data_IF_975591766602
#
_entry.id   IF_975591766602
#
_cell.length_a   1.000
_cell.length_b   1.000
_cell.length_c   1.000
_cell.angle_alpha   90.00
_cell.angle_beta   90.00
_cell.angle_gamma   90.00
#
_symmetry.space_group_name_H-M   'P 1'
#
loop_
_entity.id
_entity.type
_entity.pdbx_description
1 polymer ?
#
# COMPACT_ATOMS: atom_id res chain seq x y z
N UNK A 1 5.77 23.89 44.10
CA UNK A 1 6.35 23.06 43.74
C UNK A 1 5.13 21.84 42.62
N UNK A 2 5.25 22.18 41.90
CA UNK A 2 4.30 21.78 40.94
C UNK A 2 4.61 20.42 40.16
N UNK A 3 4.30 19.09 40.38
CA UNK A 3 4.81 17.96 40.03
C UNK A 3 4.15 17.84 39.10
N UNK A 4 5.35 17.77 37.79
CA UNK A 4 4.78 17.10 36.41
C UNK A 4 4.98 15.49 36.71
N UNK A 5 4.03 15.18 36.14
CA UNK A 5 3.78 13.62 35.89
C UNK A 5 4.39 13.26 34.51
N UNK A 6 5.11 12.21 34.29
CA UNK A 6 5.43 11.85 32.46
C UNK A 6 3.78 11.34 32.16
N UNK A 7 3.51 11.92 30.90
CA UNK A 7 2.58 10.91 30.14
C UNK A 7 2.63 9.33 29.80
N UNK A 8 2.94 8.34 30.31
CA UNK A 8 3.07 7.41 29.27
C UNK A 8 2.74 7.23 27.84
N UNK A 9 3.45 7.02 27.21
CA UNK A 9 3.20 6.84 25.71
C UNK A 9 2.61 5.60 25.78
N UNK A 10 0.89 5.48 25.24
CA UNK A 10 0.66 3.92 25.24
C UNK A 10 0.68 3.63 23.73
N UNK A 11 1.99 2.92 23.41
CA UNK A 11 2.32 1.86 22.20
C UNK A 11 1.53 1.48 21.76
N UNK A 12 -0.05 1.33 21.15
CA UNK A 12 -0.88 0.16 20.31
C UNK A 12 -0.25 -0.10 19.41
N UNK A 13 0.30 -1.22 19.46
CA UNK A 13 0.80 -2.05 18.45
C UNK A 13 -0.46 -2.25 17.19
N UNK A 14 -0.33 -1.57 16.27
CA UNK A 14 -1.21 -2.00 15.05
C UNK A 14 -0.67 -3.30 14.54
N UNK A 15 -1.78 -4.17 14.65
CA UNK A 15 -1.70 -5.35 14.38
C UNK A 15 -1.25 -5.70 12.56
N UNK A 16 -0.06 -5.57 12.82
CA UNK A 16 0.77 -6.21 11.13
C UNK A 16 0.00 -7.63 10.58
N UNK A 17 -1.12 -7.54 9.47
CA UNK A 17 -1.55 -8.44 8.87
C UNK A 17 -0.03 -9.78 8.71
N UNK A 18 0.36 -10.30 9.01
CA UNK A 18 2.04 -10.96 8.64
C UNK A 18 2.01 -11.69 7.10
N UNK A 19 2.59 -11.32 6.46
CA UNK A 19 2.77 -11.79 5.44
C UNK A 19 3.96 -13.23 5.97
N UNK A 20 3.31 -14.28 6.15
CA UNK A 20 3.43 -15.86 6.33
C UNK A 20 3.89 -16.67 5.21
N UNK A 21 5.25 -16.25 4.97
CA UNK A 21 5.98 -16.76 3.69
C UNK A 21 6.07 -18.31 3.68
N UNK A 22 5.05 -19.56 3.58
CA UNK A 22 5.85 -20.52 3.87
C UNK A 22 6.11 -21.24 2.66
N UNK A 23 7.68 -21.39 2.66
CA UNK A 23 8.14 -22.17 1.97
C UNK A 23 8.60 -23.21 2.83
N UNK A 24 7.69 -24.10 3.08
CA UNK A 24 8.01 -25.66 3.30
C UNK A 24 8.97 -26.37 2.18
N UNK A 25 10.25 -26.61 2.99
CA UNK A 25 11.28 -27.35 2.43
C UNK A 25 10.47 -29.00 2.84
N UNK A 26 10.27 -29.92 1.82
CA UNK A 26 10.33 -31.03 1.67
C UNK A 26 11.70 -32.00 1.84
N UNK A 27 12.22 -32.62 2.91
CA UNK A 27 13.37 -33.71 3.21
C UNK A 27 12.44 -34.21 3.14
N UNK A 28 11.90 -35.83 3.34
CA UNK A 28 11.79 -36.84 3.15
C UNK A 28 12.89 -37.88 3.48
N UNK A 29 12.26 -39.24 4.41
CA UNK A 29 13.26 -39.99 4.73
C UNK A 29 12.02 -41.14 5.08
N UNK A 30 12.26 -41.86 3.74
CA UNK A 30 12.08 -43.73 4.47
C UNK A 30 10.73 -44.36 4.88
N UNK A 31 10.53 -45.43 3.58
CA UNK A 31 9.50 -46.30 4.23
C UNK A 31 9.31 -46.96 3.00
N UNK A 32 9.62 -48.40 2.72
CA UNK A 32 8.41 -48.93 1.52
C UNK A 32 7.66 -49.70 2.71
N UNK A 33 6.49 -50.05 1.20
CA UNK A 33 6.20 -51.00 0.99
C UNK A 33 5.19 -50.72 -0.61
N UNK A 34 5.16 -52.01 -1.32
CA UNK A 34 5.02 -52.69 -2.45
C UNK A 34 3.49 -52.12 -2.93
N UNK A 35 2.98 -51.49 -4.74
CA UNK A 35 1.67 -51.71 -4.84
C UNK A 35 1.53 -51.15 -5.86
N UNK A 36 2.02 -51.77 -7.28
CA UNK A 36 1.82 -51.66 -8.48
C UNK A 36 0.65 -51.17 -9.00
N UNK A 37 0.51 -49.83 -9.21
CA UNK A 37 -0.20 -49.40 -10.52
C UNK A 37 0.24 -48.28 -10.88
N UNK A 38 0.74 -48.54 -12.33
CA UNK A 38 1.03 -47.92 -13.53
C UNK A 38 0.19 -46.90 -13.74
N UNK A 39 0.09 -45.67 -13.13
CA UNK A 39 -0.90 -45.02 -13.95
C UNK A 39 0.12 -43.90 -14.58
N UNK A 40 0.20 -44.35 -16.17
CA UNK A 40 0.63 -43.39 -17.24
C UNK A 40 0.20 -42.07 -17.20
N UNK A 41 1.04 -41.44 -16.58
CA UNK A 41 0.72 -39.70 -16.57
C UNK A 41 0.78 -39.37 -18.24
N UNK A 42 -0.15 -38.63 -18.98
CA UNK A 42 0.14 -38.21 -20.42
C UNK A 42 1.47 -37.37 -20.13
N UNK A 43 2.30 -37.87 -21.08
CA UNK A 43 3.44 -36.68 -21.24
C UNK A 43 3.00 -35.84 -22.17
N UNK A 44 3.05 -34.37 -21.40
CA UNK A 44 2.52 -32.91 -22.26
C UNK A 44 3.00 -33.04 -23.73
N UNK A 45 1.55 -32.94 -24.57
CA UNK A 45 1.95 -32.73 -25.51
C UNK A 45 3.05 -31.93 -26.21
N UNK A 46 4.20 -31.72 -26.99
CA UNK A 46 4.84 -30.75 -27.77
C UNK A 46 3.92 -29.75 -28.70
N UNK A 47 3.55 -28.70 -27.51
CA UNK A 47 2.98 -27.76 -28.63
C UNK A 47 1.91 -26.94 -28.48
N UNK A 48 1.95 -27.24 -26.71
CA UNK A 48 1.40 -26.02 -25.65
C UNK A 48 2.65 -24.94 -24.97
N UNK A 49 2.93 -23.84 -26.01
CA UNK A 49 3.61 -22.86 -25.81
C UNK A 49 2.59 -22.70 -24.79
N UNK A 50 3.23 -22.32 -23.40
CA UNK A 50 2.92 -21.84 -21.76
C UNK A 50 2.13 -20.41 -22.44
N UNK A 51 1.22 -19.88 -22.11
CA UNK A 51 0.52 -18.56 -22.84
C UNK A 51 0.94 -17.90 -22.02
N UNK A 52 1.82 -18.50 -20.32
CA UNK A 52 1.94 -17.69 -18.86
C UNK A 52 2.42 -15.89 -19.71
N UNK A 53 1.55 -14.89 -19.37
CA UNK A 53 2.11 -13.38 -20.26
C UNK A 53 2.53 -12.94 -19.13
N UNK A 54 3.82 -12.10 -18.41
CA UNK A 54 4.44 -11.71 -17.15
C UNK A 54 2.92 -10.68 -17.31
N UNK A 55 3.43 -10.62 -15.64
CA UNK A 55 2.15 -9.62 -14.50
C UNK A 55 1.95 -8.35 -15.10
N UNK A 56 3.57 -7.99 -16.04
CA UNK A 56 3.00 -6.57 -16.77
C UNK A 56 2.16 -6.30 -17.78
N UNK A 57 1.77 -7.08 -18.35
CA UNK A 57 0.86 -7.69 -19.63
C UNK A 57 -0.62 -7.63 -19.35
N UNK A 58 -0.57 -7.78 -18.55
CA UNK A 58 -2.29 -7.91 -17.85
C UNK A 58 -2.64 -6.70 -17.89
N UNK A 59 -3.95 -6.34 -18.40
CA UNK A 59 -4.13 -5.08 -18.60
C UNK A 59 -4.46 -4.59 -17.68
N UNK A 60 -4.64 -2.96 -17.06
CA UNK A 60 -5.24 -2.35 -15.98
C UNK A 60 -6.46 -2.48 -16.05
N UNK A 61 -7.41 -2.61 -15.63
CA UNK A 61 -8.84 -2.66 -15.86
C UNK A 61 -8.91 -1.09 -15.57
N UNK A 62 -9.26 -0.89 -16.38
CA UNK A 62 -10.22 0.93 -16.24
C UNK A 62 -11.07 0.31 -14.98
N UNK A 63 -11.05 2.09 -14.51
CA UNK A 63 -12.25 1.96 -13.26
C UNK A 63 -13.61 2.30 -13.67
N UNK A 64 -14.27 1.52 -13.79
CA UNK A 64 -15.74 1.66 -14.29
C UNK A 64 -16.54 3.81 -13.82
N UNK A 65 -15.48 3.97 -12.79
CA UNK A 65 -15.70 5.24 -12.29
C UNK A 65 -14.71 6.40 -12.20
N UNK A 66 -14.24 7.17 -13.05
CA UNK A 66 -13.33 8.20 -13.59
C UNK A 66 -13.16 9.27 -12.23
N UNK A 67 -12.66 8.64 -11.41
CA UNK A 67 -11.22 9.22 -10.63
C UNK A 67 -10.63 10.06 -11.27
N UNK A 68 -11.04 11.32 -10.78
CA UNK A 68 -10.28 12.40 -11.63
C UNK A 68 -9.00 12.39 -10.94
N UNK A 69 -7.94 11.64 -10.75
CA UNK A 69 -7.19 11.60 -10.13
C UNK A 69 -6.20 12.48 -10.94
N UNK A 70 -5.70 13.83 -10.41
CA UNK A 70 -5.01 15.26 -11.32
C UNK A 70 -3.72 15.29 -10.03
N UNK A 71 -3.02 16.06 -10.64
CA UNK A 71 -1.72 16.59 -9.65
C UNK A 71 -2.31 18.07 -8.74
N UNK A 72 -2.65 18.24 -7.31
CA UNK A 72 -3.21 19.32 -6.85
C UNK A 72 -2.04 19.60 -6.50
N UNK A 73 -2.37 21.53 -6.18
CA UNK A 73 -2.05 22.34 -5.35
C UNK A 73 -2.42 23.18 -4.44
N UNK A 74 -2.31 22.32 -3.41
CA UNK A 74 -2.83 23.33 -2.32
C UNK A 74 -2.39 24.47 -1.55
N UNK A 75 -2.85 24.95 -0.81
CA UNK A 75 -2.54 25.99 0.20
C UNK A 75 -1.42 25.23 1.20
N UNK A 76 -0.25 25.68 1.59
CA UNK A 76 0.34 24.98 2.50
C UNK A 76 1.90 25.36 2.56
N UNK A 77 2.91 24.59 3.39
CA UNK A 77 3.48 24.32 3.33
C UNK A 77 4.60 23.67 2.74
N UNK A 78 5.89 23.52 2.14
CA UNK A 78 6.43 22.31 1.22
C UNK A 78 6.96 21.36 2.85
N UNK A 79 6.84 20.12 2.57
CA UNK A 79 7.13 19.03 3.64
C UNK A 79 8.35 17.88 2.64
N UNK A 80 9.08 18.28 2.74
CA UNK A 80 10.17 17.21 2.29
C UNK A 80 10.44 15.98 3.02
N UNK A 81 10.00 14.92 2.12
CA UNK A 81 9.92 13.76 2.46
C UNK A 81 10.90 12.68 1.77
N UNK A 82 11.73 12.02 2.18
CA UNK A 82 12.62 10.53 1.19
C UNK A 82 13.05 11.47 0.12
N UNK A 83 13.10 12.35 -0.50
CA UNK A 83 13.03 13.02 -1.69
C UNK A 83 11.80 13.62 -2.87
N UNK A 84 11.08 13.43 -2.07
CA UNK A 84 9.38 13.93 -2.34
C UNK A 84 9.42 15.23 -1.48
N UNK A 85 8.52 15.99 -2.20
CA UNK A 85 7.60 17.62 -1.96
C UNK A 85 6.47 17.17 -2.08
N UNK A 86 5.84 17.43 -0.52
CA UNK A 86 4.54 17.31 -0.50
C UNK A 86 3.93 18.76 -0.32
N UNK A 87 2.92 19.23 -0.04
CA UNK A 87 2.09 20.68 0.12
C UNK A 87 1.73 20.61 1.28
N UNK A 88 1.37 20.27 2.46
CA UNK A 88 0.75 20.55 3.32
C UNK A 88 0.53 21.76 4.42
N UNK A 89 -0.66 21.80 4.90
CA UNK A 89 -0.93 22.80 6.13
C UNK A 89 -0.13 23.15 7.15
N UNK A 90 -0.15 24.11 7.59
CA UNK A 90 1.55 24.54 8.55
C UNK A 90 1.23 23.98 10.00
N UNK A 91 0.12 23.03 9.95
CA UNK A 91 -0.75 22.67 11.03
C UNK A 91 -0.28 21.19 10.89
N UNK A 92 0.46 20.51 10.49
CA UNK A 92 0.07 18.88 10.50
C UNK A 92 1.33 18.64 11.59
N UNK A 93 1.53 17.44 11.52
CA UNK A 93 2.10 16.82 12.23
C UNK A 93 2.88 15.71 11.78
N UNK A 94 4.56 15.73 11.58
CA UNK A 94 5.28 15.11 10.59
C UNK A 94 6.09 14.29 11.74
N UNK A 95 6.33 12.62 11.78
CA UNK A 95 7.16 12.19 12.33
C UNK A 95 7.90 10.52 11.73
N UNK A 96 8.61 10.55 11.86
CA UNK A 96 9.24 9.31 11.72
C UNK A 96 8.88 7.77 12.56
N UNK A 97 7.84 7.16 11.71
CA UNK A 97 7.99 5.77 11.96
C UNK A 97 8.50 4.92 11.49
N UNK A 98 8.14 3.49 11.34
CA UNK A 98 8.89 2.51 11.30
C UNK A 98 7.91 1.39 10.83
N UNK A 99 7.63 0.42 9.55
CA UNK A 99 6.83 -0.43 9.25
C UNK A 99 6.77 -1.87 10.08
N UNK A 100 6.42 -2.78 10.20
CA UNK A 100 6.35 -3.89 11.40
C UNK A 100 7.79 -5.11 10.91
N UNK A 101 8.23 -4.08 9.48
CA UNK A 101 9.43 -4.84 9.10
C UNK A 101 10.97 -4.26 9.55
N UNK A 102 10.36 -2.94 9.86
CA UNK A 102 11.35 -2.25 10.36
C UNK A 102 11.73 -0.97 9.38
N UNK A 103 10.80 -1.18 7.81
CA UNK A 103 11.48 -0.15 6.93
C UNK A 103 11.07 1.05 7.59
N UNK A 104 11.70 2.67 7.25
CA UNK A 104 11.61 3.39 7.89
C UNK A 104 10.55 4.50 6.86
N UNK A 105 9.82 4.94 7.05
CA UNK A 105 8.59 5.82 6.85
C UNK A 105 8.39 6.95 7.61
N UNK A 106 7.65 7.94 6.69
CA UNK A 106 7.32 9.74 7.67
C UNK A 106 5.87 9.15 7.53
N UNK A 107 5.13 9.53 8.15
CA UNK A 107 4.01 10.17 8.65
C UNK A 107 3.51 11.16 9.08
N UNK A 108 2.47 11.89 7.87
CA UNK A 108 1.97 13.09 8.37
C UNK A 108 0.58 12.98 8.66
N UNK A 109 0.12 13.80 10.07
CA UNK A 109 -1.09 13.47 10.89
C UNK A 109 -1.31 14.96 10.62
N UNK A 110 -3.21 14.97 9.54
CA UNK A 110 -3.72 15.93 9.35
C UNK A 110 -4.34 16.44 10.49
N UNK A 111 -4.55 17.88 10.42
CA UNK A 111 -4.92 18.82 11.69
C UNK A 111 -6.50 18.36 12.30
N UNK A 112 -6.48 18.14 13.67
CA UNK A 112 -7.90 17.38 14.12
C UNK A 112 -7.44 15.83 14.27
N UNK A 113 -6.59 15.24 14.16
CA UNK A 113 -6.39 13.65 13.62
C UNK A 113 -6.92 12.90 15.15
N UNK A 114 -7.64 12.18 14.66
CA UNK A 114 -8.06 11.27 16.38
C UNK A 114 -7.63 9.82 15.72
N UNK A 115 -6.98 8.86 16.70
CA UNK A 115 -6.57 7.52 16.74
C UNK A 115 -5.89 7.71 15.49
N UNK A 116 -4.83 8.62 15.07
CA UNK A 116 -4.21 8.84 14.27
C UNK A 116 -4.37 8.94 12.69
N UNK A 117 -6.13 9.50 12.35
CA UNK A 117 -6.64 9.34 10.94
C UNK A 117 -6.98 10.75 11.55
N UNK A 118 -7.21 11.62 10.50
CA UNK A 118 -6.56 10.96 9.14
C UNK A 118 -5.06 11.28 9.20
N UNK A 119 -4.10 10.59 7.92
CA UNK A 119 -2.91 10.46 7.81
C UNK A 119 -2.52 10.21 6.90
N UNK A 120 -1.20 10.56 6.09
CA UNK A 120 -0.14 10.23 4.66
C UNK A 120 0.80 9.61 5.52
N UNK A 121 1.74 8.43 4.49
CA UNK A 121 2.63 7.74 5.22
C UNK A 121 3.36 7.95 3.55
N UNK A 122 4.18 7.87 3.93
CA UNK A 122 5.53 8.45 2.61
C UNK A 122 6.65 7.13 2.67
N UNK A 123 6.91 6.52 2.13
CA UNK A 123 8.25 5.81 2.17
C UNK A 123 8.62 5.62 0.34
N UNK A 124 10.13 5.77 0.80
CA UNK A 124 10.68 5.27 -0.19
C UNK A 124 11.32 3.79 -0.13
N UNK A 125 10.92 3.52 -1.61
CA UNK A 125 11.31 2.32 -1.98
C UNK A 125 12.42 1.95 -3.11
N UNK A 126 13.22 1.61 -2.71
CA UNK A 126 14.59 1.55 -3.21
C UNK A 126 14.35 -0.10 -4.20
N UNK A 127 13.46 -0.41 -4.05
CA UNK A 127 13.29 -1.89 -5.03
C UNK A 127 12.12 -2.73 -5.17
N UNK A 128 11.16 -2.67 -5.61
CA UNK A 128 9.87 -3.69 -5.22
C UNK A 128 10.27 -4.89 -5.67
N UNK A 129 11.15 -5.26 -6.02
CA UNK A 129 11.78 -6.53 -6.16
C UNK A 129 11.09 -7.24 -7.43
N UNK A 130 10.08 -6.19 -8.28
CA UNK A 130 9.23 -6.53 -9.52
C UNK A 130 9.39 -5.22 -10.13
N UNK A 131 8.73 -4.69 -11.51
CA UNK A 131 7.78 -3.95 -11.57
C UNK A 131 6.95 -3.35 -10.88
N UNK A 132 6.92 -1.44 -11.02
CA UNK A 132 5.54 -0.94 -10.15
C UNK A 132 4.16 -1.27 -11.02
N UNK A 133 3.76 -2.01 -11.54
CA UNK A 133 2.77 -2.84 -12.58
C UNK A 133 2.79 -3.88 -11.60
N UNK A 134 3.65 -4.71 -11.48
CA UNK A 134 3.36 -6.00 -11.07
C UNK A 134 3.03 -6.25 -9.34
N UNK A 135 3.91 -5.27 -8.57
CA UNK A 135 3.62 -4.73 -7.36
C UNK A 135 2.15 -3.97 -7.24
N UNK A 136 1.72 -3.23 -7.98
CA UNK A 136 0.35 -2.82 -8.15
C UNK A 136 -0.61 -4.08 -7.98
N UNK A 137 -0.55 -4.62 -8.80
CA UNK A 137 -1.44 -5.60 -9.30
C UNK A 137 -1.60 -6.45 -8.45
N UNK A 138 -0.43 -6.87 -7.45
CA UNK A 138 -0.26 -8.37 -6.63
C UNK A 138 -0.99 -7.44 -5.13
N UNK A 139 -0.56 -6.16 -5.12
CA UNK A 139 -1.29 -5.65 -3.88
C UNK A 139 -3.30 -5.31 -4.11
N UNK A 140 -3.46 -5.45 -5.31
CA UNK A 140 -4.90 -5.04 -5.64
C UNK A 140 -5.64 -6.60 -5.76
N UNK A 141 -5.12 -7.62 -5.94
CA UNK A 141 -5.39 -9.48 -5.39
C UNK A 141 -4.95 -9.82 -4.22
N UNK A 142 -4.27 -8.83 -3.42
CA UNK A 142 -4.52 -9.49 -2.20
C UNK A 142 -5.35 -8.54 -1.15
N UNK A 143 -5.51 -7.17 -1.52
CA UNK A 143 -6.40 -6.53 -1.17
C UNK A 143 -7.93 -6.92 -1.33
N UNK A 144 -8.54 -7.50 -2.74
CA UNK A 144 -9.46 -8.28 -2.92
C UNK A 144 -9.40 -10.09 -2.32
N UNK A 145 -8.38 -10.50 -2.12
CA UNK A 145 -8.52 -11.93 -1.65
C UNK A 145 -8.65 -11.25 0.52
N UNK A 146 -8.53 -10.20 0.80
CA UNK A 146 -8.89 -10.21 2.27
C UNK A 146 -9.84 -9.42 2.26
N UNK A 147 -10.71 -9.71 1.10
CA UNK A 147 -12.32 -9.26 0.69
C UNK A 147 -12.26 -7.83 1.45
N UNK A 148 -11.27 -6.78 1.20
CA UNK A 148 -11.74 -5.38 1.19
C UNK A 148 -13.00 -5.17 0.07
N UNK A 149 -13.57 -4.24 0.74
CA UNK A 149 -14.63 -3.19 -0.47
C UNK A 149 -14.14 -2.03 -1.05
N UNK A 150 -14.40 -1.90 -2.48
CA UNK A 150 -14.25 -0.84 -3.04
C UNK A 150 -12.89 -0.74 -3.70
N UNK A 151 -12.28 -1.76 -3.94
CA UNK A 151 -11.10 -1.70 -4.14
C UNK A 151 -10.99 -1.27 -5.75
N UNK A 152 -10.70 -0.33 -6.18
CA UNK A 152 -10.31 0.25 -7.43
C UNK A 152 -8.47 0.21 -7.69
N UNK A 153 -8.09 0.04 -8.78
CA UNK A 153 -6.81 0.10 -9.32
C UNK A 153 -6.60 0.93 -10.95
N UNK A 154 -5.87 2.34 -10.92
CA UNK A 154 -5.87 3.07 -11.79
C UNK A 154 -4.89 3.41 -11.85
N UNK A 155 -4.02 3.00 -13.52
CA UNK A 155 -2.79 3.56 -14.15
C UNK A 155 -2.89 5.17 -14.16
N UNK A 156 -1.97 6.31 -13.73
CA UNK A 156 -2.24 7.51 -13.47
C UNK A 156 -1.09 8.54 -14.74
N UNK A 157 -0.98 9.49 -15.05
CA UNK A 157 0.06 9.87 -15.71
C UNK A 157 0.34 11.20 -14.66
N UNK A 158 1.70 10.69 -14.37
CA UNK A 158 2.23 11.92 -13.20
C UNK A 158 3.49 12.69 -13.56
N UNK A 159 3.57 13.91 -13.37
CA UNK A 159 4.58 15.02 -13.72
C UNK A 159 5.94 14.25 -12.94
N UNK A 160 7.35 14.10 -14.05
CA UNK A 160 8.88 13.68 -13.51
C UNK A 160 8.16 12.02 -13.32
N UNK A 161 7.74 11.06 -13.04
CA UNK A 161 7.10 9.77 -13.05
C UNK A 161 7.33 9.09 -14.63
N UNK A 162 8.06 7.49 -14.26
CA UNK A 162 8.03 6.78 -15.20
C UNK A 162 6.28 6.24 -15.18
N UNK A 163 6.24 5.78 -13.76
CA UNK A 163 4.64 4.78 -13.50
C UNK A 163 4.36 5.55 -12.59
N UNK A 164 2.79 5.44 -12.25
CA UNK A 164 1.95 5.97 -11.77
C UNK A 164 0.95 5.24 -11.44
N UNK A 165 0.87 4.44 -9.87
CA UNK A 165 -0.70 3.85 -9.70
C UNK A 165 -1.35 4.24 -8.67
N UNK A 166 -2.27 4.06 -8.56
CA UNK A 166 -3.32 4.71 -7.46
C UNK A 166 -4.13 3.33 -7.24
N UNK A 167 -4.42 2.49 -5.66
CA UNK A 167 -5.64 2.05 -5.65
C UNK A 167 -6.04 2.73 -4.23
N UNK A 168 -7.51 2.34 -4.49
CA UNK A 168 -8.08 2.84 -2.99
C UNK A 168 -9.19 1.34 -3.22
N UNK A 169 -9.71 1.64 -1.51
CA UNK A 169 -10.30 0.54 -0.84
C UNK A 169 -11.13 1.23 0.29
N UNK A 170 -12.01 0.40 0.96
CA UNK A 170 -12.52 0.23 2.31
C UNK A 170 -12.41 -0.73 3.03
N UNK A 171 -12.06 -0.39 4.80
CA UNK A 171 -11.46 -1.07 5.37
C UNK A 171 -11.62 -0.68 6.74
N UNK A 172 -11.81 -1.25 8.04
CA UNK A 172 -12.09 -1.02 9.27
C UNK A 172 -10.25 -1.59 9.79
N UNK A 173 -10.12 -0.83 11.10
CA UNK A 173 -9.70 -0.73 12.02
C UNK A 173 -10.15 -0.60 13.24
N UNK A 174 -9.49 -1.50 14.36
CA UNK A 174 -10.05 -1.34 15.58
C UNK A 174 -9.89 0.26 16.35
N UNK A 175 -11.02 1.00 16.58
CA UNK A 175 -10.43 1.97 17.56
C UNK A 175 -10.24 1.80 18.71
N UNK A 176 -9.81 2.73 19.28
CA UNK A 176 -9.53 3.25 20.70
C UNK A 176 -10.57 2.76 22.04
N UNK A 177 -11.49 3.06 21.69
CA UNK A 177 -12.91 2.27 22.33
C UNK A 177 -13.36 1.15 21.90
N UNK A 178 -12.56 -0.08 21.32
CA UNK A 178 -13.03 -1.45 21.16
C UNK A 178 -14.05 -1.56 19.79
N UNK A 179 -14.35 -0.39 19.36
CA UNK A 179 -15.00 -0.38 18.61
C UNK A 179 -14.75 -0.27 16.70
N UNK A 180 -15.29 -0.76 16.19
CA UNK A 180 -14.47 -0.77 14.51
C UNK A 180 -14.68 0.64 13.81
N UNK A 181 -13.56 1.38 13.63
CA UNK A 181 -13.21 2.53 13.10
C UNK A 181 -13.61 2.32 11.23
N UNK A 182 -14.51 2.26 10.59
CA UNK A 182 -14.32 1.99 9.19
C UNK A 182 -13.84 3.59 8.39
N UNK A 183 -12.91 3.12 7.49
CA UNK A 183 -12.04 4.05 6.88
C UNK A 183 -12.27 3.52 5.13
N UNK A 184 -11.66 4.97 4.55
CA UNK A 184 -11.24 4.63 3.39
C UNK A 184 -10.29 4.61 3.30
N UNK A 185 -9.09 4.16 2.10
CA UNK A 185 -7.83 4.15 1.99
C UNK A 185 -7.17 4.27 0.56
N UNK A 186 -6.40 4.45 0.41
CA UNK A 186 -5.45 4.83 -0.67
C UNK A 186 -4.52 4.28 -0.94
N UNK A 187 -3.87 3.99 -1.62
CA UNK A 187 -2.46 4.00 -2.19
C UNK A 187 -1.87 4.10 -2.94
N UNK A 188 -0.89 5.00 -3.22
CA UNK A 188 0.23 5.54 -4.34
C UNK A 188 1.13 5.18 -4.64
N UNK A 189 1.48 4.76 -5.92
CA UNK A 189 3.11 4.47 -5.92
C UNK A 189 3.58 5.02 -7.26
N UNK A 190 4.77 5.92 -6.82
CA UNK A 190 5.16 6.57 -7.79
C UNK A 190 6.19 6.26 -7.97
N UNK A 191 6.75 5.71 -9.80
CA UNK A 191 8.03 5.43 -10.03
C UNK A 191 8.68 6.09 -10.64
N UNK A 192 10.11 6.55 -9.76
CA UNK A 192 11.44 7.28 -11.01
C UNK A 192 12.03 5.76 -11.59
N UNK A 193 11.54 5.41 -11.47
CA UNK A 193 12.23 4.01 -12.32
C UNK A 193 11.21 3.01 -12.74
N UNK A 194 11.14 1.89 -13.03
CA UNK A 194 10.52 0.17 -12.98
C UNK A 194 10.29 -0.23 -12.31
N UNK A 195 11.51 0.30 -11.34
CA UNK A 195 11.19 -1.09 -9.76
C UNK A 195 11.55 -0.25 -8.77
N UNK A 196 11.95 0.65 -8.79
CA UNK A 196 11.98 1.56 -7.44
C UNK A 196 11.06 2.99 -7.38
N UNK A 197 10.50 3.70 -6.21
CA UNK A 197 10.34 4.78 -6.39
C UNK A 197 9.48 5.22 -5.00
N UNK A 198 8.46 5.72 -5.03
CA UNK A 198 7.54 5.85 -3.77
C UNK A 198 6.29 5.50 -3.40
N UNK A 199 5.94 5.14 -2.04
CA UNK A 199 4.62 4.43 -1.45
C UNK A 199 4.18 5.73 -1.21
N UNK A 200 2.34 6.49 -1.20
CA UNK A 200 2.44 6.81 0.10
C UNK A 200 0.67 6.53 -0.24
N UNK A 201 0.86 6.13 1.55
CA UNK A 201 -0.74 5.71 1.82
C UNK A 201 -1.45 6.20 3.32
N UNK A 202 -2.35 6.87 2.49
CA UNK A 202 -3.36 7.78 2.56
C UNK A 202 -4.25 6.94 3.68
N UNK A 203 -4.87 7.53 5.06
CA UNK A 203 -6.29 6.81 5.19
C UNK A 203 -6.98 7.74 6.42
N UNK A 204 -8.22 7.93 5.52
CA UNK A 204 -9.62 8.69 6.48
C UNK A 204 -10.51 7.81 6.79
N UNK A 205 -11.52 8.46 7.81
CA UNK A 205 -12.67 8.37 7.93
C UNK A 205 -13.41 7.38 6.73
N UNK A 206 -14.47 6.56 6.41
CA UNK A 206 -15.27 6.21 5.31
C UNK A 206 -15.98 7.30 4.41
N UNK A 207 -15.89 7.31 3.38
CA UNK A 207 -16.38 8.57 2.86
C UNK A 207 -15.88 10.02 2.53
N UNK A 208 -14.88 10.65 3.53
CA UNK A 208 -14.40 11.75 3.81
C UNK A 208 -12.77 11.74 3.11
N UNK A 209 -11.99 10.48 2.04
CA UNK A 209 -11.09 10.58 1.71
C UNK A 209 -10.99 11.43 0.71
N UNK A 210 -12.06 11.28 -0.70
CA UNK A 210 -12.64 12.30 -1.42
C UNK A 210 -12.47 13.44 -1.32
N UNK A 211 -11.65 14.50 -2.11
CA UNK A 211 -11.72 15.74 -1.87
C UNK A 211 -11.83 16.61 -1.02
N UNK A 212 -11.12 15.67 0.22
CA UNK A 212 -10.48 15.96 1.61
C UNK A 212 -8.74 16.89 1.64
N UNK A 213 -8.58 17.78 2.64
CA UNK A 213 -7.00 18.25 2.40
C UNK A 213 -6.03 17.10 2.64
N UNK A 214 -6.71 15.97 2.83
CA UNK A 214 -5.26 14.57 2.95
C UNK A 214 -5.21 14.29 1.61
N UNK A 215 -6.52 13.99 0.76
CA UNK A 215 -6.41 13.74 -0.78
C UNK A 215 -5.46 14.64 -1.43
N UNK A 216 -6.01 16.00 -1.47
CA UNK A 216 -4.86 17.16 -1.58
C UNK A 216 -3.12 17.14 -1.35
N UNK A 217 -2.80 16.64 0.07
CA UNK A 217 -1.76 16.80 0.33
C UNK A 217 -1.04 15.37 -0.38
N UNK A 218 -1.87 14.13 -0.64
CA UNK A 218 -1.46 13.18 -1.32
C UNK A 218 -0.96 13.27 -2.58
N UNK A 219 -2.00 13.94 -3.41
CA UNK A 219 -1.63 14.37 -4.74
C UNK A 219 -1.01 15.67 -5.03
N UNK A 220 -0.51 16.55 -4.18
CA UNK A 220 0.46 17.26 -4.45
C UNK A 220 1.78 16.75 -4.10
N UNK A 221 2.19 15.63 -4.59
CA UNK A 221 3.47 14.72 -4.44
C UNK A 221 4.16 15.18 -5.48
N UNK A 222 5.30 15.34 -5.52
CA UNK A 222 6.38 15.75 -6.83
C UNK A 222 7.77 15.20 -6.40
N UNK A 223 8.16 14.98 -7.42
CA UNK A 223 9.67 14.84 -6.85
C UNK A 223 10.72 16.15 -6.61
N UNK A 224 11.64 16.37 -5.87
CA UNK A 224 12.44 17.21 -5.49
C UNK A 224 13.21 17.50 -6.58
#
# INVERSE_FOLDING_TARGET
MSLILPRRAVLIPLGAAGLVSCLAGCSGRGGQAAGAASSVRPSPSPGETSTWRPVSDIPVVPDTQPRNVQPTSPSGDPVEVHGLTLTAPSDVTVSEVSNSEGNPATEILMPGAHDGIPRVRVRRVESFGRSIVDETHAQEVLLVSERRTNVFRTKETWPHMKEAYVITWDTSVPASDGSDLPLSALGFWLGDTETSGWTLFATAERGKLENSPLWDVTFSARSA
#
